data_IF_368823220086
#
_entry.id   IF_368823220086
#
_cell.length_a   1.000
_cell.length_b   1.000
_cell.length_c   1.000
_cell.angle_alpha   90.00
_cell.angle_beta   90.00
_cell.angle_gamma   90.00
#
_symmetry.space_group_name_H-M   'P 1'
#
loop_
_entity.id
_entity.type
_entity.pdbx_description
1 polymer ?
#
# COMPACT_ATOMS: atom_id res chain seq x y z
N UNK A 1 1.47 21.57 -5.52
CA UNK A 1 2.69 22.29 -6.28
C UNK A 1 3.15 21.05 -6.75
N UNK A 2 3.11 19.89 -6.38
CA UNK A 2 4.36 18.79 -7.10
C UNK A 2 3.74 18.26 -8.20
N UNK A 3 2.11 18.33 -8.07
CA UNK A 3 1.16 17.70 -9.35
C UNK A 3 1.38 18.41 -10.65
N UNK A 4 1.64 20.02 -10.37
CA UNK A 4 1.55 21.02 -11.25
C UNK A 4 3.17 20.78 -11.77
N UNK A 5 3.98 20.79 -11.16
CA UNK A 5 5.64 20.38 -11.62
C UNK A 5 5.99 19.15 -12.67
N UNK A 6 5.31 18.29 -12.30
CA UNK A 6 4.79 16.96 -13.06
C UNK A 6 4.14 17.19 -14.43
N UNK A 7 3.23 17.84 -13.83
CA UNK A 7 2.34 18.13 -15.39
C UNK A 7 3.67 19.28 -16.63
N UNK A 8 3.75 20.20 -15.79
CA UNK A 8 5.23 20.96 -16.92
C UNK A 8 5.99 20.27 -17.36
N UNK A 9 6.97 19.16 -16.50
CA UNK A 9 7.83 18.25 -16.70
C UNK A 9 7.45 17.38 -17.92
N UNK A 10 6.52 16.32 -17.98
CA UNK A 10 5.65 15.70 -18.88
C UNK A 10 5.08 16.54 -20.01
N UNK A 11 4.91 17.80 -20.00
CA UNK A 11 4.78 19.18 -21.00
C UNK A 11 5.75 19.41 -21.94
N UNK A 12 6.94 19.47 -21.00
CA UNK A 12 8.36 19.91 -21.65
C UNK A 12 8.74 18.42 -22.28
N UNK A 13 8.86 17.62 -21.84
CA UNK A 13 9.15 16.36 -22.61
C UNK A 13 8.40 15.85 -23.50
N UNK A 14 7.67 15.64 -23.70
CA UNK A 14 6.33 15.71 -24.56
C UNK A 14 6.85 17.02 -26.10
N UNK A 15 6.61 18.03 -25.73
CA UNK A 15 7.42 19.49 -26.89
C UNK A 15 8.59 19.05 -26.93
N UNK A 16 9.89 18.23 -26.62
CA UNK A 16 10.59 18.25 -27.02
C UNK A 16 11.04 16.86 -27.94
N UNK A 17 9.91 15.32 -27.81
CA UNK A 17 10.22 14.72 -28.52
C UNK A 17 9.05 14.89 -29.61
N UNK A 18 8.22 16.28 -29.58
CA UNK A 18 7.65 16.84 -30.86
C UNK A 18 8.47 17.30 -31.71
N UNK A 19 9.42 18.21 -31.09
CA UNK A 19 10.86 19.03 -31.50
C UNK A 19 11.89 17.98 -32.22
N UNK A 20 11.79 16.98 -31.81
CA UNK A 20 13.39 15.66 -32.63
C UNK A 20 12.35 15.04 -33.12
N UNK A 21 11.23 14.60 -33.50
CA UNK A 21 10.60 14.30 -34.63
C UNK A 21 10.47 15.48 -35.55
N UNK A 22 10.02 16.47 -35.29
CA UNK A 22 9.97 17.94 -36.70
C UNK A 22 11.61 17.95 -36.65
N UNK A 23 12.43 18.15 -35.90
CA UNK A 23 14.04 17.97 -36.71
C UNK A 23 14.31 16.83 -37.67
N UNK A 24 13.75 15.96 -37.36
CA UNK A 24 14.46 14.23 -38.20
C UNK A 24 13.47 14.33 -39.41
N UNK A 25 12.15 14.99 -39.07
CA UNK A 25 11.86 14.95 -40.52
C UNK A 25 12.37 16.15 -41.59
N UNK A 26 12.80 16.92 -40.94
CA UNK A 26 13.30 18.56 -41.82
C UNK A 26 14.19 17.96 -42.42
N UNK A 27 15.24 17.42 -41.56
CA UNK A 27 16.35 16.25 -42.15
C UNK A 27 16.41 15.40 -43.03
N UNK A 28 15.30 14.54 -43.20
CA UNK A 28 15.32 13.69 -44.46
C UNK A 28 14.62 14.24 -45.39
N UNK A 29 14.07 15.03 -45.42
CA UNK A 29 12.91 16.05 -46.38
C UNK A 29 14.28 17.11 -47.18
N UNK A 30 14.82 17.78 -45.97
CA UNK A 30 16.18 18.73 -46.90
C UNK A 30 17.67 18.28 -47.55
N UNK A 31 17.82 16.98 -47.30
CA UNK A 31 19.04 16.74 -47.29
C UNK A 31 19.82 14.97 -47.13
N UNK A 32 18.91 14.27 -47.77
CA UNK A 32 18.86 12.51 -48.06
C UNK A 32 20.44 12.48 -48.74
N UNK A 33 21.53 13.54 -49.05
CA UNK A 33 22.90 13.17 -49.57
C UNK A 33 23.86 13.72 -48.93
N UNK A 34 23.79 14.90 -47.80
CA UNK A 34 25.38 15.91 -47.65
C UNK A 34 24.71 15.90 -46.01
N UNK A 35 24.59 15.19 -45.35
CA UNK A 35 25.02 15.09 -44.02
C UNK A 35 26.40 15.16 -43.69
N UNK A 36 26.82 16.18 -42.64
CA UNK A 36 28.43 16.24 -42.07
C UNK A 36 28.55 14.86 -41.19
N UNK A 37 29.39 14.00 -40.78
CA UNK A 37 29.14 12.81 -39.56
C UNK A 37 28.75 13.85 -38.20
N UNK A 38 29.29 14.86 -37.89
CA UNK A 38 29.08 15.29 -36.73
C UNK A 38 27.45 16.06 -36.75
N UNK A 39 26.36 15.98 -37.56
CA UNK A 39 24.78 16.31 -37.29
C UNK A 39 24.48 15.20 -37.54
N UNK A 40 24.88 13.90 -37.72
CA UNK A 40 24.11 12.61 -37.59
C UNK A 40 24.70 12.30 -36.03
N UNK A 41 25.77 12.69 -35.54
CA UNK A 41 26.19 12.05 -34.46
C UNK A 41 25.22 12.70 -33.17
N UNK A 42 25.26 13.92 -33.64
CA UNK A 42 24.27 15.22 -32.61
C UNK A 42 23.01 14.73 -32.63
N UNK A 43 22.27 14.00 -34.06
CA UNK A 43 20.69 13.40 -33.66
C UNK A 43 20.62 12.30 -33.05
N UNK A 44 21.49 11.24 -33.38
CA UNK A 44 21.51 9.95 -32.67
C UNK A 44 21.67 10.19 -31.26
N UNK A 45 22.12 11.06 -30.76
CA UNK A 45 22.59 11.32 -29.39
C UNK A 45 21.65 12.03 -28.80
N UNK A 46 20.87 13.08 -29.53
CA UNK A 46 19.75 13.81 -28.85
C UNK A 46 18.50 12.60 -28.89
N UNK A 47 18.68 11.86 -29.78
CA UNK A 47 17.44 10.96 -29.97
C UNK A 47 17.69 10.00 -28.29
N UNK A 48 18.63 9.21 -28.00
CA UNK A 48 19.41 8.52 -27.30
C UNK A 48 18.46 9.06 -26.29
N UNK A 49 18.86 10.61 -25.54
CA UNK A 49 18.89 10.90 -24.38
C UNK A 49 16.93 11.21 -24.44
N UNK A 50 16.36 11.67 -25.39
CA UNK A 50 14.76 11.36 -25.08
C UNK A 50 14.27 10.31 -25.33
N UNK A 51 15.23 8.91 -25.43
CA UNK A 51 14.66 7.77 -24.85
C UNK A 51 15.14 7.39 -23.42
N UNK A 52 15.87 7.77 -22.97
CA UNK A 52 16.45 7.93 -21.14
C UNK A 52 15.58 8.46 -20.76
N UNK A 53 14.84 9.78 -20.93
CA UNK A 53 14.10 10.66 -20.26
C UNK A 53 13.40 10.29 -20.36
N UNK A 54 12.18 9.42 -21.55
CA UNK A 54 10.94 9.23 -21.34
C UNK A 54 10.92 7.54 -20.94
N UNK A 55 11.82 7.17 -20.52
CA UNK A 55 12.49 5.58 -19.70
C UNK A 55 12.09 6.37 -18.17
N UNK A 56 12.92 7.13 -18.05
CA UNK A 56 12.87 7.81 -16.91
C UNK A 56 11.14 8.17 -16.17
N UNK A 57 10.90 8.97 -16.59
CA UNK A 57 9.86 9.31 -16.13
C UNK A 57 8.60 8.23 -16.47
N UNK A 58 8.45 7.26 -17.25
CA UNK A 58 7.65 6.09 -17.33
C UNK A 58 8.25 5.14 -15.77
N UNK A 59 9.33 4.78 -15.93
CA UNK A 59 9.62 4.47 -14.57
C UNK A 59 8.98 4.92 -12.95
N UNK A 60 9.16 6.70 -12.95
CA UNK A 60 8.62 7.20 -11.78
C UNK A 60 6.94 7.35 -11.58
N UNK A 61 6.35 7.39 -12.78
CA UNK A 61 5.07 7.34 -12.75
C UNK A 61 4.54 6.08 -12.43
N UNK A 62 5.10 5.02 -12.81
CA UNK A 62 4.86 3.70 -12.54
C UNK A 62 5.41 3.43 -10.75
N UNK A 63 6.88 3.65 -10.07
CA UNK A 63 7.05 3.42 -9.01
C UNK A 63 5.87 4.77 -8.51
N UNK A 64 5.61 5.80 -8.43
CA UNK A 64 4.35 6.42 -7.59
C UNK A 64 3.52 6.28 -7.39
N UNK A 65 2.68 5.14 -8.82
CA UNK A 65 1.79 4.49 -8.74
C UNK A 65 1.57 3.52 -7.97
N UNK A 66 2.40 2.31 -7.88
CA UNK A 66 2.65 1.62 -7.17
C UNK A 66 3.00 1.96 -5.66
N UNK A 67 3.31 3.03 -5.01
CA UNK A 67 3.25 3.54 -3.57
C UNK A 67 2.19 3.63 -3.33
N UNK A 68 1.48 4.49 -4.22
CA UNK A 68 0.27 4.83 -3.78
C UNK A 68 -1.01 3.51 -3.86
N UNK A 69 -0.86 2.92 -4.78
CA UNK A 69 -1.60 1.86 -4.70
C UNK A 69 -0.85 0.70 -3.46
N UNK A 70 0.05 1.00 -2.90
CA UNK A 70 0.42 0.36 -1.58
C UNK A 70 0.26 1.03 -0.33
N UNK A 71 0.16 2.38 -0.08
CA UNK A 71 0.01 3.15 0.53
C UNK A 71 -1.77 2.91 1.10
N UNK A 72 -2.50 3.29 -0.01
CA UNK A 72 -4.04 3.06 -0.03
C UNK A 72 -4.17 1.68 0.83
N UNK A 73 -3.38 0.57 0.18
CA UNK A 73 -4.10 -0.84 0.55
C UNK A 73 -3.43 -0.92 1.98
N UNK A 74 -2.31 -0.58 2.85
CA UNK A 74 -1.72 -0.47 3.59
C UNK A 74 -2.77 -0.06 5.27
N UNK A 75 -3.55 1.46 3.89
CA UNK A 75 -4.22 2.04 5.24
C UNK A 75 -5.44 1.47 5.49
N UNK A 76 -5.88 0.94 4.38
CA UNK A 76 -7.18 0.43 4.61
C UNK A 76 -7.00 -0.97 5.84
N UNK A 77 -5.97 -2.14 5.63
CA UNK A 77 -5.08 -2.85 6.16
C UNK A 77 -4.98 -2.48 7.72
N UNK A 78 -4.64 -1.40 8.08
CA UNK A 78 -4.74 -0.76 9.30
C UNK A 78 -6.31 -0.40 9.86
N UNK A 79 -6.71 0.25 9.35
CA UNK A 79 -7.93 0.67 9.66
C UNK A 79 -9.33 -0.42 10.01
N UNK A 80 -8.87 -1.95 8.81
CA UNK A 80 -9.81 -3.16 9.25
C UNK A 80 -8.59 -3.97 10.47
N UNK A 81 -7.88 -3.46 10.61
CA UNK A 81 -7.09 -4.20 11.78
C UNK A 81 -7.78 -3.15 13.36
N UNK A 82 -7.56 -2.31 13.40
CA UNK A 82 -7.96 -1.03 14.43
C UNK A 82 -9.65 -0.96 14.57
N UNK A 83 -10.44 -1.50 13.78
CA UNK A 83 -12.18 -1.82 14.09
C UNK A 83 -11.49 -3.47 14.62
N UNK A 84 -11.68 -3.92 14.38
CA UNK A 84 -11.31 -5.56 14.81
C UNK A 84 -10.78 -5.55 16.27
N UNK A 85 -9.56 -4.93 16.60
CA UNK A 85 -9.02 -5.08 17.87
C UNK A 85 -10.29 -4.21 18.99
N UNK A 86 -11.04 -3.23 18.48
CA UNK A 86 -12.49 -2.21 19.43
C UNK A 86 -13.02 -3.39 19.48
N UNK A 87 -13.46 -4.21 18.44
CA UNK A 87 -15.24 -5.30 18.22
C UNK A 87 -14.29 -5.58 19.76
N UNK A 88 -13.37 -6.44 19.58
CA UNK A 88 -12.67 -7.76 20.09
C UNK A 88 -12.62 -7.28 21.96
N UNK A 89 -12.09 -6.18 22.26
CA UNK A 89 -11.95 -5.13 23.22
C UNK A 89 -13.49 -4.95 23.98
N UNK A 90 -14.43 -4.53 22.96
CA UNK A 90 -16.01 -4.55 23.68
C UNK A 90 -16.62 -5.67 23.50
N UNK A 91 -16.05 -6.54 23.39
CA UNK A 91 -16.40 -7.63 23.44
C UNK A 91 -16.10 -8.60 24.60
N UNK A 92 -14.84 -8.65 24.91
CA UNK A 92 -14.33 -8.85 25.92
C UNK A 92 -14.80 -8.00 27.28
N UNK A 93 -15.31 -6.87 27.12
CA UNK A 93 -16.10 -6.37 28.12
C UNK A 93 -17.41 -6.86 27.96
N UNK A 94 -18.65 -6.72 27.42
CA UNK A 94 -19.73 -6.81 27.38
C UNK A 94 -20.30 -8.34 27.78
N UNK A 95 -19.28 -9.24 27.12
CA UNK A 95 -19.91 -10.50 27.34
C UNK A 95 -20.32 -10.85 28.60
N UNK A 96 -22.20 -10.95 28.78
CA UNK A 96 -22.93 -11.93 29.28
C UNK A 96 -23.37 -12.88 28.21
N UNK A 97 -23.92 -14.01 28.85
CA UNK A 97 -23.90 -15.13 28.02
C UNK A 97 -24.54 -15.36 27.05
N UNK A 98 -25.27 -14.33 27.05
CA UNK A 98 -26.50 -14.09 25.42
C UNK A 98 -25.76 -13.54 24.38
N UNK A 99 -24.49 -13.31 24.31
CA UNK A 99 -23.73 -12.30 23.41
C UNK A 99 -23.13 -13.18 22.23
N UNK A 100 -22.81 -14.09 22.58
CA UNK A 100 -22.07 -15.48 21.54
C UNK A 100 -22.80 -15.04 20.31
N UNK A 101 -24.02 -15.31 20.55
CA UNK A 101 -25.00 -14.96 18.48
C UNK A 101 -24.24 -13.21 17.63
N UNK A 102 -23.55 -12.51 18.94
CA UNK A 102 -23.26 -11.43 18.58
C UNK A 102 -22.14 -11.22 17.69
N UNK A 103 -20.76 -11.83 18.80
CA UNK A 103 -19.16 -12.43 18.16
C UNK A 103 -19.60 -13.33 17.05
N UNK A 104 -20.49 -14.51 16.88
CA UNK A 104 -20.32 -14.92 15.31
C UNK A 104 -20.42 -13.97 14.53
N UNK A 105 -21.58 -13.38 14.31
CA UNK A 105 -22.37 -12.40 13.14
C UNK A 105 -21.39 -11.19 13.15
N UNK A 106 -20.61 -10.86 14.07
CA UNK A 106 -19.21 -9.78 13.89
C UNK A 106 -17.97 -10.47 13.31
N UNK A 107 -17.63 -12.05 13.87
CA UNK A 107 -17.06 -12.32 12.99
C UNK A 107 -16.59 -12.65 12.11
N UNK A 108 -17.72 -13.25 11.48
CA UNK A 108 -18.37 -13.34 9.93
C UNK A 108 -17.91 -12.25 8.78
N UNK A 109 -18.77 -11.16 9.18
CA UNK A 109 -18.04 -10.30 8.78
C UNK A 109 -16.77 -9.37 8.79
N UNK A 110 -15.94 -9.42 9.70
CA UNK A 110 -14.48 -9.55 9.79
C UNK A 110 -13.57 -10.33 8.97
N UNK A 111 -14.18 -11.56 8.97
CA UNK A 111 -13.56 -13.13 8.13
C UNK A 111 -13.67 -12.35 6.37
N UNK A 112 -14.59 -12.10 6.33
CA UNK A 112 -14.74 -11.43 4.92
C UNK A 112 -14.05 -10.27 4.27
N UNK A 113 -13.56 -9.42 5.30
CA UNK A 113 -13.04 -8.12 5.43
C UNK A 113 -11.25 -8.61 5.10
N UNK A 114 -11.64 -9.37 5.97
CA UNK A 114 -9.85 -10.11 6.05
C UNK A 114 -9.52 -11.10 4.91
N UNK A 115 -10.06 -11.55 5.04
CA UNK A 115 -10.39 -11.98 3.11
C UNK A 115 -9.45 -11.41 1.93
N UNK A 116 -10.22 -10.18 2.16
CA UNK A 116 -9.59 -9.56 0.80
C UNK A 116 -8.47 -8.46 1.21
N UNK A 117 -8.24 -8.36 2.13
CA UNK A 117 -6.73 -7.67 2.79
C UNK A 117 -6.26 -7.76 3.44
N UNK A 118 -6.01 -9.20 4.25
CA UNK A 118 -5.15 -9.42 4.85
C UNK A 118 -3.84 -10.50 4.51
N UNK A 119 -2.97 -10.69 5.14
CA UNK A 119 -2.08 -11.62 5.08
C UNK A 119 -2.61 -13.15 5.41
N UNK A 120 -2.09 -13.91 4.78
CA UNK A 120 -2.61 -15.69 4.77
C UNK A 120 -2.08 -15.60 6.28
N UNK A 121 -0.96 -15.27 7.05
CA UNK A 121 -0.56 -15.67 8.42
C UNK A 121 -1.52 -15.07 9.06
N UNK A 122 -2.47 -13.50 9.16
CA UNK A 122 -3.27 -12.82 9.93
C UNK A 122 -4.74 -13.75 9.60
N UNK A 123 -4.76 -13.76 8.39
CA UNK A 123 -6.39 -15.08 8.34
C UNK A 123 -6.37 -16.25 9.34
N UNK A 124 -5.39 -16.99 9.22
CA UNK A 124 -4.86 -18.40 9.95
C UNK A 124 -5.03 -17.69 11.50
N UNK A 125 -4.50 -16.74 12.12
CA UNK A 125 -4.18 -16.52 13.61
C UNK A 125 -5.89 -16.10 14.16
N UNK A 126 -6.63 -14.97 13.11
CA UNK A 126 -8.45 -14.97 13.41
C UNK A 126 -8.50 -16.09 13.38
N UNK A 127 -8.67 -17.00 12.62
CA UNK A 127 -9.26 -18.68 13.18
C UNK A 127 -9.06 -19.06 13.75
N UNK A 128 -8.07 -19.37 14.40
CA UNK A 128 -7.60 -19.68 15.47
C UNK A 128 -8.63 -18.95 16.82
N UNK A 129 -8.00 -17.83 16.75
CA UNK A 129 -8.55 -17.06 17.74
C UNK A 129 -10.40 -17.02 18.18
N UNK A 130 -10.46 -17.19 17.14
CA UNK A 130 -12.20 -17.38 16.76
C UNK A 130 -12.90 -18.81 17.28
N UNK A 131 -12.00 -19.47 16.83
CA UNK A 131 -12.00 -21.03 17.23
C UNK A 131 -12.06 -21.30 18.55
N UNK A 132 -11.08 -20.57 18.91
CA UNK A 132 -10.62 -20.76 21.00
C UNK A 132 -11.40 -20.21 21.45
N UNK A 133 -12.09 -18.75 21.05
CA UNK A 133 -12.77 -18.01 21.89
C UNK A 133 -14.01 -18.52 21.65
N UNK A 134 -14.54 -19.31 20.43
CA UNK A 134 -15.71 -20.05 20.60
C UNK A 134 -16.47 -21.35 21.82
N UNK A 135 -15.14 -21.61 21.69
CA UNK A 135 -15.28 -23.54 22.85
C UNK A 135 -14.82 -22.49 24.47
N UNK A 136 -13.88 -21.67 24.50
CA UNK A 136 -13.17 -21.19 26.06
C UNK A 136 -13.64 -20.19 26.68
N UNK A 137 -14.11 -19.23 25.32
CA UNK A 137 -14.41 -17.85 25.73
C UNK A 137 -13.63 -16.81 25.32
N UNK A 138 -14.04 -15.68 25.37
CA UNK A 138 -12.62 -14.68 24.93
C UNK A 138 -11.71 -14.52 25.92
N UNK A 139 -11.53 -14.43 27.29
CA UNK A 139 -10.65 -14.52 28.12
C UNK A 139 -9.68 -15.53 28.47
N UNK A 140 -10.06 -16.51 27.29
CA UNK A 140 -9.23 -17.96 27.75
C UNK A 140 -8.13 -17.59 26.43
N UNK A 141 -8.79 -16.78 25.48
CA UNK A 141 -8.42 -16.98 24.19
C UNK A 141 -7.06 -16.05 23.76
N UNK A 142 -6.06 -15.21 24.87
CA UNK A 142 -5.60 -14.06 25.10
C UNK A 142 -4.19 -13.79 24.49
N UNK A 143 -3.93 -15.36 24.74
CA UNK A 143 -2.36 -15.34 23.81
C UNK A 143 -2.71 -15.66 22.71
N UNK A 144 -3.63 -16.35 22.13
CA UNK A 144 -3.77 -16.02 20.44
C UNK A 144 -4.41 -14.88 19.85
N UNK A 145 -4.99 -13.61 20.83
CA UNK A 145 -5.02 -12.31 20.49
C UNK A 145 -3.37 -12.13 20.36
N UNK A 146 -2.68 -11.83 20.86
CA UNK A 146 -1.47 -11.54 21.31
C UNK A 146 -0.60 -12.15 19.71
N UNK A 147 -0.63 -13.15 19.51
CA UNK A 147 -0.06 -13.79 18.37
C UNK A 147 -0.84 -13.29 17.25
N UNK A 148 -2.09 -13.04 17.05
CA UNK A 148 -2.76 -12.64 15.78
C UNK A 148 -2.17 -10.75 15.94
N UNK A 149 -2.11 -10.37 17.24
CA UNK A 149 -1.54 -8.54 17.38
C UNK A 149 -0.06 -8.34 16.79
N UNK A 150 0.79 -9.82 16.77
CA UNK A 150 2.08 -9.81 16.16
C UNK A 150 1.85 -9.89 14.39
N UNK A 151 1.13 -11.02 13.90
CA UNK A 151 0.89 -11.13 12.49
C UNK A 151 0.37 -10.25 11.85
N UNK A 152 -0.75 -9.55 12.46
CA UNK A 152 -1.04 -8.07 11.84
C UNK A 152 0.10 -6.86 11.96
N UNK A 153 1.10 -6.86 12.87
CA UNK A 153 2.05 -5.78 12.97
C UNK A 153 2.89 -6.18 11.87
N UNK A 154 3.33 -7.23 11.50
CA UNK A 154 4.66 -8.41 10.50
C UNK A 154 3.72 -7.54 9.37
N UNK A 155 2.40 -7.72 9.10
CA UNK A 155 1.84 -7.65 7.92
C UNK A 155 1.61 -6.02 7.33
N UNK A 156 1.88 -5.67 8.22
CA UNK A 156 1.48 -3.99 7.96
C UNK A 156 3.02 -3.18 7.74
N UNK A 157 3.54 -3.97 7.51
CA UNK A 157 5.24 -4.05 7.62
C UNK A 157 5.60 -3.11 8.84
N UNK A 158 7.56 -3.34 9.38
CA UNK A 158 8.14 -3.55 10.56
C UNK A 158 8.64 -1.63 10.46
N UNK A 159 8.49 -0.78 9.53
CA UNK A 159 8.68 0.42 9.91
C UNK A 159 6.60 1.40 9.87
N UNK A 160 5.64 0.91 9.38
CA UNK A 160 5.09 1.34 10.05
C UNK A 160 4.82 1.38 12.05
N UNK A 161 5.13 2.51 12.76
CA UNK A 161 5.28 2.56 13.93
C UNK A 161 3.92 3.91 13.35
N UNK A 162 2.59 2.87 13.66
CA UNK A 162 1.53 3.71 14.44
C UNK A 162 1.63 3.26 15.79
N UNK A 163 1.30 4.51 16.99
CA UNK A 163 1.72 4.42 17.98
C UNK A 163 1.36 3.36 18.80
N UNK A 164 1.40 1.86 18.77
CA UNK A 164 0.58 0.74 19.31
C UNK A 164 1.28 0.56 20.77
N UNK A 165 2.67 0.59 20.90
CA UNK A 165 3.28 0.25 21.63
C UNK A 165 2.72 1.00 23.15
N UNK A 166 2.85 2.57 22.83
CA UNK A 166 2.75 3.37 24.12
C UNK A 166 0.99 3.01 24.85
N UNK A 167 0.13 3.56 23.40
CA UNK A 167 -1.12 2.99 23.87
C UNK A 167 -2.10 1.64 24.21
N UNK A 168 -1.36 0.10 24.06
CA UNK A 168 -1.47 -1.25 24.12
C UNK A 168 -0.60 -1.16 25.41
N UNK A 169 0.42 -0.50 26.07
CA UNK A 169 0.59 -0.14 27.63
C UNK A 169 0.07 0.66 28.10
N UNK A 170 -0.75 1.84 27.62
CA UNK A 170 -1.49 2.56 28.59
C UNK A 170 -2.97 1.67 28.67
N UNK A 171 -3.54 0.80 27.57
CA UNK A 171 -4.80 0.02 28.19
C UNK A 171 -4.03 -0.99 28.82
N UNK A 172 -2.72 -1.78 29.11
CA UNK A 172 -3.14 -2.56 29.68
C UNK A 172 -2.62 -1.96 31.53
N UNK A 173 -2.11 -1.13 31.50
CA UNK A 173 -2.34 -0.19 32.90
C UNK A 173 -3.52 0.24 33.47
N UNK A 174 -4.11 0.81 32.62
CA UNK A 174 -5.71 0.97 32.81
C UNK A 174 -6.69 -0.09 33.51
N UNK A 175 -6.12 -1.79 32.92
CA UNK A 175 -6.89 -2.68 33.13
C UNK A 175 -6.35 -3.19 34.17
N UNK A 176 -5.51 -3.38 35.12
CA UNK A 176 -4.53 -3.53 36.11
C UNK A 176 -4.57 -2.72 37.38
N UNK A 177 -5.49 -1.97 37.13
CA UNK A 177 -5.99 -0.82 38.48
C UNK A 177 -7.75 -1.23 38.37
#
# INVERSE_FOLDING_TARGET
MRTLIQLLLTLLTLAALIWVVWQGYLLIDSRGQQMEAAQRSMLVGVSLIALVCTFMLTSSIRSAANERARASLMQRRGELYESFVNIWQSLKKEMKEGQKAKLQLQADEFKSSIGLYGSMEVIKRINLLLEQAAREGPHQSQAEFEELLLAMRSDLGQDNIYPIRNEIQKLFTILNT
#
